data_IF_141322038949
#
_entry.id   IF_141322038949
#
_cell.length_a   1.000
_cell.length_b   1.000
_cell.length_c   1.000
_cell.angle_alpha   90.00
_cell.angle_beta   90.00
_cell.angle_gamma   90.00
#
_symmetry.space_group_name_H-M   'P 1'
#
loop_
_entity.id
_entity.type
_entity.pdbx_description
1 polymer ?
#
# COMPACT_ATOMS: atom_id res chain seq x y z
N UNK A 1 -60.70 -58.43 38.95
CA UNK A 1 -60.20 -56.95 38.64
C UNK A 1 -60.70 -56.07 39.64
N UNK A 2 -59.85 -55.32 40.09
CA UNK A 2 -60.13 -54.66 41.07
C UNK A 2 -60.50 -53.55 40.69
N UNK A 3 -60.79 -52.42 42.05
CA UNK A 3 -61.43 -51.16 41.79
C UNK A 3 -61.17 -49.84 42.29
N UNK A 4 -61.27 -48.50 42.73
CA UNK A 4 -61.94 -47.64 43.54
C UNK A 4 -60.82 -46.61 43.50
N UNK A 5 -61.33 -44.94 43.74
CA UNK A 5 -60.45 -43.71 43.83
C UNK A 5 -60.02 -44.01 45.10
N UNK A 6 -59.95 -42.76 46.10
CA UNK A 6 -59.71 -41.62 45.97
C UNK A 6 -58.30 -41.00 46.41
N UNK A 7 -58.35 -39.53 46.51
CA UNK A 7 -57.11 -38.31 46.84
C UNK A 7 -57.60 -38.84 48.63
N UNK A 8 -57.05 -37.83 49.89
CA UNK A 8 -56.17 -36.69 49.96
C UNK A 8 -54.95 -36.78 51.44
N UNK A 9 -54.41 -35.68 51.28
CA UNK A 9 -54.01 -35.19 53.11
C UNK A 9 -52.48 -35.10 53.40
N UNK A 10 -51.99 -33.11 53.12
CA UNK A 10 -52.00 -32.38 54.12
C UNK A 10 -50.91 -32.41 55.50
N UNK A 11 -49.76 -31.71 55.47
CA UNK A 11 -49.65 -30.78 56.62
C UNK A 11 -48.66 -29.93 56.52
N UNK A 12 -49.52 -28.30 57.06
CA UNK A 12 -48.80 -27.32 57.41
C UNK A 12 -48.58 -27.31 58.53
N UNK A 13 -48.20 -26.45 59.92
CA UNK A 13 -48.47 -24.98 59.77
C UNK A 13 -47.11 -24.09 60.03
N UNK A 14 -47.43 -22.53 59.58
CA UNK A 14 -47.11 -21.15 60.41
C UNK A 14 -45.84 -21.13 60.93
N UNK A 15 -45.37 -20.06 61.11
CA UNK A 15 -45.69 -18.71 61.32
C UNK A 15 -45.13 -17.62 61.04
N UNK A 16 -45.31 -16.55 60.33
CA UNK A 16 -45.37 -14.91 60.59
C UNK A 16 -43.87 -14.14 61.03
N UNK A 17 -43.43 -13.68 61.73
CA UNK A 17 -43.88 -11.95 60.90
C UNK A 17 -42.79 -11.35 61.24
N UNK A 18 -43.11 -10.19 60.02
CA UNK A 18 -41.96 -8.20 60.08
C UNK A 18 -41.23 -7.80 61.10
N UNK A 19 -40.14 -7.62 59.69
CA UNK A 19 -39.88 -6.08 59.47
C UNK A 19 -39.88 -5.17 60.83
N UNK A 20 -38.14 -4.64 61.20
CA UNK A 20 -38.01 -3.36 60.88
C UNK A 20 -36.58 -3.30 61.39
N UNK A 21 -36.00 -2.18 60.65
CA UNK A 21 -34.94 -1.24 61.11
C UNK A 21 -33.88 -0.67 62.37
N UNK A 22 -32.88 -0.22 62.36
CA UNK A 22 -31.94 0.22 62.64
C UNK A 22 -30.72 -0.04 63.18
N UNK A 23 -29.33 0.20 63.44
CA UNK A 23 -28.08 0.70 62.92
C UNK A 23 -27.17 0.69 63.08
N UNK A 24 -26.30 1.02 62.29
CA UNK A 24 -24.47 0.60 62.11
C UNK A 24 -23.94 1.49 63.15
N UNK A 25 -23.00 1.27 63.73
CA UNK A 25 -21.68 1.09 63.00
C UNK A 25 -20.59 0.18 63.85
N UNK A 26 -19.75 -0.69 62.88
CA UNK A 26 -18.59 -0.46 62.51
C UNK A 26 -18.32 -2.05 63.20
N UNK A 27 -17.64 -2.97 63.17
CA UNK A 27 -16.16 -3.80 62.77
C UNK A 27 -16.44 -5.23 62.13
N UNK A 28 -15.92 -5.26 61.12
CA UNK A 28 -14.81 -6.45 60.38
C UNK A 28 -15.74 -7.81 60.48
N UNK A 29 -15.89 -8.44 59.24
CA UNK A 29 -15.76 -9.66 58.98
C UNK A 29 -15.79 -9.97 57.42
N UNK A 30 -14.78 -10.36 56.79
CA UNK A 30 -14.84 -10.47 55.37
C UNK A 30 -15.59 -11.41 54.47
N UNK A 31 -16.73 -10.83 53.74
CA UNK A 31 -17.19 -10.87 52.23
C UNK A 31 -16.27 -10.42 51.65
N UNK A 32 -16.57 -11.39 50.46
CA UNK A 32 -17.43 -12.40 49.90
C UNK A 32 -16.18 -12.34 48.44
N UNK A 33 -16.79 -13.65 47.87
CA UNK A 33 -16.05 -14.33 46.52
C UNK A 33 -16.90 -12.98 45.60
N UNK A 34 -16.03 -12.65 44.93
CA UNK A 34 -16.58 -11.85 43.21
C UNK A 34 -15.24 -10.53 42.74
N UNK A 35 -14.55 -11.40 41.62
CA UNK A 35 -14.05 -10.80 41.02
C UNK A 35 -14.66 -9.74 39.81
N UNK A 36 -15.04 -8.37 39.81
CA UNK A 36 -15.40 -7.93 38.71
C UNK A 36 -15.14 -8.41 37.49
N UNK A 37 -16.58 -8.14 36.63
CA UNK A 37 -16.44 -8.45 34.79
C UNK A 37 -15.46 -7.71 34.06
N UNK A 38 -14.86 -8.96 33.41
CA UNK A 38 -14.56 -8.29 32.31
C UNK A 38 -12.81 -7.91 31.56
N UNK A 39 -12.26 -8.84 31.89
CA UNK A 39 -11.17 -8.73 31.41
C UNK A 39 -10.97 -9.79 30.27
N UNK A 40 -11.19 -9.79 29.24
CA UNK A 40 -11.64 -10.78 28.24
C UNK A 40 -9.88 -11.37 27.60
N UNK A 41 -9.13 -12.03 28.71
CA UNK A 41 -8.22 -13.04 28.58
C UNK A 41 -8.11 -13.68 27.22
N UNK A 42 -8.04 -12.79 26.06
CA UNK A 42 -8.30 -13.42 24.70
C UNK A 42 -8.37 -12.92 23.81
N UNK A 43 -7.76 -12.94 22.41
CA UNK A 43 -8.52 -11.96 21.02
C UNK A 43 -10.18 -11.85 21.01
N UNK A 44 -10.43 -10.86 20.48
CA UNK A 44 -11.70 -11.06 20.58
C UNK A 44 -12.27 -11.65 19.81
N UNK A 45 -13.63 -12.24 19.22
CA UNK A 45 -14.33 -13.04 18.62
C UNK A 45 -14.34 -12.55 17.27
N UNK A 46 -14.47 -11.34 16.66
CA UNK A 46 -14.16 -10.39 15.88
C UNK A 46 -13.00 -10.61 15.17
N UNK A 47 -11.75 -10.51 16.16
CA UNK A 47 -10.18 -10.46 15.53
C UNK A 47 -10.49 -11.95 15.23
N UNK A 48 -10.09 -13.11 15.63
CA UNK A 48 -10.53 -14.17 15.62
C UNK A 48 -11.58 -14.70 14.04
N UNK A 49 -12.51 -13.93 13.85
CA UNK A 49 -13.20 -14.26 11.99
C UNK A 49 -12.32 -13.43 11.53
N UNK A 50 -11.56 -12.04 11.82
CA UNK A 50 -10.81 -11.79 10.39
C UNK A 50 -9.61 -12.43 10.03
N UNK A 51 -8.79 -12.50 11.26
CA UNK A 51 -7.91 -13.81 11.32
C UNK A 51 -8.29 -14.96 10.17
N UNK A 52 -9.66 -15.51 10.34
CA UNK A 52 -9.44 -17.16 9.60
C UNK A 52 -9.88 -16.42 8.18
N UNK A 53 -10.48 -15.67 8.16
CA UNK A 53 -10.62 -15.02 6.41
C UNK A 53 -9.19 -14.38 5.84
N UNK A 54 -8.17 -13.84 6.32
CA UNK A 54 -7.16 -13.79 6.04
C UNK A 54 -6.39 -15.32 5.80
N UNK A 55 -6.38 -16.09 6.33
CA UNK A 55 -5.61 -17.27 6.28
C UNK A 55 -6.51 -18.00 4.88
N UNK A 56 -7.92 -17.92 4.77
CA UNK A 56 -8.67 -18.50 3.32
C UNK A 56 -8.52 -17.22 2.25
N UNK A 57 -8.51 -16.31 2.55
CA UNK A 57 -7.88 -15.50 0.88
C UNK A 57 -6.22 -15.75 0.90
N UNK A 58 -5.18 -16.47 1.69
CA UNK A 58 -4.56 -17.16 1.43
C UNK A 58 -4.16 -18.30 0.86
N UNK A 59 -4.68 -19.14 1.53
CA UNK A 59 -5.17 -20.36 1.10
C UNK A 59 -5.49 -20.31 -0.60
N UNK A 60 -7.02 -19.45 -0.68
CA UNK A 60 -7.21 -19.63 -2.16
C UNK A 60 -6.07 -19.19 -2.99
N UNK A 61 -5.86 -17.61 -2.75
CA UNK A 61 -4.83 -17.23 -3.47
C UNK A 61 -3.64 -18.19 -3.96
N UNK A 62 -2.77 -19.07 -2.58
CA UNK A 62 -2.26 -20.40 -3.63
C UNK A 62 -2.43 -21.46 -4.03
N UNK A 63 -3.92 -22.04 -3.96
CA UNK A 63 -4.27 -22.74 -5.00
C UNK A 63 -4.69 -22.24 -6.45
N UNK A 64 -5.28 -20.95 -6.31
CA UNK A 64 -5.05 -20.16 -8.26
C UNK A 64 -3.43 -20.14 -8.46
N UNK A 65 -2.81 -19.72 -7.93
CA UNK A 65 -1.39 -19.69 -8.66
C UNK A 65 -0.91 -20.77 -8.68
N UNK A 66 -1.19 -22.27 -8.00
CA UNK A 66 -0.63 -23.56 -8.00
C UNK A 66 0.57 -23.72 -7.08
N UNK A 67 0.57 -23.09 -6.29
CA UNK A 67 1.75 -22.69 -4.82
C UNK A 67 1.28 -24.57 -4.46
N UNK A 68 2.43 -25.05 -3.88
CA UNK A 68 2.38 -26.59 -2.96
C UNK A 68 1.44 -25.88 -1.38
N UNK A 69 0.44 -26.36 -1.21
CA UNK A 69 -0.12 -26.11 -0.12
C UNK A 69 0.07 -27.59 1.02
N UNK A 70 0.84 -27.08 2.41
CA UNK A 70 0.57 -28.80 2.95
C UNK A 70 -1.04 -28.75 3.19
N UNK A 71 -1.04 -30.04 3.98
CA UNK A 71 -2.70 -30.24 4.02
C UNK A 71 -3.06 -30.18 5.18
N UNK A 72 -1.89 -30.56 6.14
CA UNK A 72 -1.62 -30.11 7.42
C UNK A 72 -2.37 -28.66 8.02
N UNK A 73 -2.34 -27.93 6.79
CA UNK A 73 -2.88 -26.70 7.50
C UNK A 73 -4.55 -26.55 7.26
N UNK A 74 -5.32 -27.32 7.25
CA UNK A 74 -7.00 -26.79 7.00
C UNK A 74 -7.30 -27.33 8.08
N UNK A 75 -6.49 -28.24 8.76
CA UNK A 75 -6.90 -28.45 10.69
C UNK A 75 -6.34 -27.62 11.52
N UNK A 76 -5.52 -26.79 11.28
CA UNK A 76 -5.18 -25.61 11.51
C UNK A 76 -5.80 -24.46 11.29
N UNK A 77 -6.44 -23.99 10.25
CA UNK A 77 -7.65 -23.02 10.04
C UNK A 77 -8.70 -23.37 10.74
N UNK A 78 -9.06 -24.56 10.75
CA UNK A 78 -10.75 -24.79 11.84
C UNK A 78 -10.33 -24.92 13.42
N UNK A 79 -9.59 -24.78 13.17
CA UNK A 79 -8.87 -24.47 14.87
C UNK A 79 -9.61 -23.10 15.50
N UNK A 80 -9.75 -23.41 16.96
CA UNK A 80 -10.21 -22.15 17.46
C UNK A 80 -9.11 -21.44 18.51
N UNK A 81 -8.22 -22.17 18.14
CA UNK A 81 -6.92 -21.54 18.74
C UNK A 81 -5.89 -20.52 18.12
N UNK A 82 -6.03 -19.45 19.43
CA UNK A 82 -4.60 -18.69 18.29
C UNK A 82 -3.31 -19.02 17.39
N UNK A 83 -2.88 -19.86 18.49
CA UNK A 83 -1.52 -20.98 18.31
C UNK A 83 -1.31 -21.61 16.91
N UNK A 84 -2.49 -21.79 16.93
CA UNK A 84 -2.61 -22.73 15.80
C UNK A 84 -3.28 -22.17 14.77
N UNK A 85 -3.60 -21.12 14.65
CA UNK A 85 -4.24 -20.28 13.67
C UNK A 85 -2.49 -19.38 13.08
N UNK A 86 -1.85 -19.10 14.28
CA UNK A 86 -0.73 -18.29 14.03
C UNK A 86 0.40 -18.97 13.44
N UNK A 87 0.54 -20.35 13.37
CA UNK A 87 1.23 -21.53 12.72
C UNK A 87 0.62 -21.47 11.32
N UNK A 88 -0.54 -22.02 11.07
CA UNK A 88 -1.24 -21.79 9.83
C UNK A 88 -0.86 -20.31 8.93
N UNK A 89 -0.76 -18.79 9.47
CA UNK A 89 -0.07 -18.12 9.39
C UNK A 89 1.35 -18.49 8.39
N UNK A 90 2.41 -18.35 9.78
CA UNK A 90 3.42 -18.43 9.04
C UNK A 90 3.53 -19.55 8.05
N UNK A 91 3.04 -21.34 7.99
CA UNK A 91 3.67 -21.70 6.61
C UNK A 91 2.76 -20.98 5.56
N UNK A 92 1.65 -20.31 5.27
CA UNK A 92 1.28 -19.83 3.99
C UNK A 92 1.98 -18.69 3.81
N UNK A 93 2.46 -17.85 4.61
CA UNK A 93 3.39 -16.71 4.32
C UNK A 93 4.54 -17.35 3.55
N UNK A 94 5.38 -18.12 4.00
CA UNK A 94 6.27 -18.74 2.96
C UNK A 94 5.81 -19.43 2.08
N UNK A 95 5.00 -19.55 1.66
CA UNK A 95 3.99 -20.47 0.40
C UNK A 95 3.89 -19.20 -0.56
N UNK A 96 3.26 -18.41 -0.24
CA UNK A 96 2.32 -17.28 -1.10
C UNK A 96 3.71 -16.10 -1.66
N UNK A 97 5.03 -16.55 -0.90
CA UNK A 97 6.32 -15.48 -1.44
C UNK A 97 6.16 -15.33 -3.12
N UNK A 98 6.32 -14.11 -3.24
CA UNK A 98 6.51 -12.78 -2.98
C UNK A 98 5.40 -12.06 -2.27
N UNK A 99 4.55 -12.87 -2.88
CA UNK A 99 3.01 -11.72 -2.25
C UNK A 99 2.60 -11.65 -0.72
N UNK A 100 2.50 -10.33 -0.39
CA UNK A 100 2.05 -10.74 1.07
C UNK A 100 0.19 -10.46 1.79
N UNK A 101 0.19 -11.25 2.45
CA UNK A 101 -1.67 -11.16 3.33
C UNK A 101 -2.28 -10.37 2.35
N UNK A 102 -1.65 -8.53 2.94
CA UNK A 102 -2.30 -7.23 2.48
C UNK A 102 -2.64 -7.05 1.36
N UNK A 103 -1.71 -7.48 0.34
CA UNK A 103 -1.19 -7.46 -1.01
C UNK A 103 -2.42 -8.71 -1.63
N UNK A 104 -2.48 -9.24 -0.88
CA UNK A 104 -3.63 -10.42 -1.76
C UNK A 104 -4.85 -10.19 -1.41
N UNK A 105 -4.75 -9.53 -0.44
CA UNK A 105 -6.52 -9.26 0.22
C UNK A 105 -6.83 -7.86 -0.25
N UNK A 106 -5.87 -6.75 -0.59
CA UNK A 106 -6.31 -6.03 -1.71
C UNK A 106 -6.89 -6.01 -3.18
N UNK A 107 -5.64 -7.15 -3.02
CA UNK A 107 -5.98 -7.67 -5.14
C UNK A 107 -7.51 -8.64 -4.77
N UNK A 108 -7.74 -9.41 -4.05
CA UNK A 108 -9.40 -9.74 -3.91
C UNK A 108 -10.44 -9.01 -3.97
N UNK A 109 -10.16 -8.19 -2.87
CA UNK A 109 -11.08 -6.52 -3.17
C UNK A 109 -11.41 -5.81 -4.08
N UNK A 110 -10.45 -5.74 -4.84
CA UNK A 110 -9.94 -5.00 -6.32
C UNK A 110 -10.85 -6.29 -7.58
N UNK A 111 -10.67 -7.85 -6.83
CA UNK A 111 -10.88 -8.84 -8.29
C UNK A 111 -12.54 -8.71 -7.99
N UNK A 112 -12.81 -8.82 -6.50
CA UNK A 112 -14.55 -9.35 -6.34
C UNK A 112 -16.10 -8.54 -6.90
N UNK A 113 -15.18 -7.13 -7.41
CA UNK A 113 -16.66 -6.66 -7.81
C UNK A 113 -16.67 -6.94 -9.78
N UNK A 114 -17.77 -6.78 -9.66
CA UNK A 114 -18.47 -7.88 -11.82
C UNK A 114 -17.60 -8.01 -12.79
N UNK A 115 -17.71 -8.75 -12.92
CA UNK A 115 -16.23 -9.64 -13.70
C UNK A 115 -15.88 -9.17 -15.20
N UNK A 116 -16.57 -7.73 -15.69
CA UNK A 116 -16.65 -7.59 -16.81
C UNK A 116 -16.17 -6.08 -16.57
N UNK A 117 -15.68 -5.59 -15.97
CA UNK A 117 -14.67 -3.93 -15.78
C UNK A 117 -13.30 -4.10 -15.68
N UNK A 118 -12.75 -3.50 -16.84
CA UNK A 118 -11.29 -3.92 -17.02
C UNK A 118 -10.04 -3.01 -15.81
N UNK A 119 -9.33 -4.01 -15.06
CA UNK A 119 -8.62 -3.88 -14.17
C UNK A 119 -7.87 -2.55 -14.21
N UNK A 120 -8.10 -1.89 -14.83
CA UNK A 120 -7.66 -0.67 -15.10
C UNK A 120 -8.72 0.81 -14.58
N UNK A 121 -9.99 -0.19 -14.43
CA UNK A 121 -11.36 1.22 -13.83
C UNK A 121 -11.12 0.64 -12.38
N UNK A 122 -10.66 -0.15 -11.81
CA UNK A 122 -10.80 -0.63 -10.44
C UNK A 122 -9.45 0.15 -9.87
N UNK A 123 -8.28 0.16 -9.88
CA UNK A 123 -7.28 0.58 -9.59
C UNK A 123 -7.04 2.05 -10.12
N UNK A 124 -7.94 3.44 -9.16
CA UNK A 124 -7.92 5.02 -9.88
C UNK A 124 -6.42 5.22 -9.71
N UNK A 125 -5.26 4.92 -8.84
CA UNK A 125 -4.12 5.22 -9.11
C UNK A 125 -3.36 4.78 -10.25
N UNK A 126 -3.79 3.72 -11.27
CA UNK A 126 -3.23 3.28 -12.21
C UNK A 126 -4.00 3.78 -13.19
N UNK A 127 -4.86 3.95 -13.36
CA UNK A 127 -5.55 4.85 -14.01
C UNK A 127 -4.91 6.68 -14.45
N UNK A 128 -4.71 7.13 -13.10
CA UNK A 128 -4.21 8.75 -13.11
C UNK A 128 -3.47 8.69 -13.49
N UNK A 129 -1.99 7.91 -13.21
CA UNK A 129 -1.13 7.60 -13.67
C UNK A 129 -0.95 7.53 -15.50
N UNK A 130 -1.88 6.42 -15.68
CA UNK A 130 -2.31 6.48 -17.42
C UNK A 130 -2.15 7.98 -18.14
N UNK A 131 -3.50 8.29 -17.18
CA UNK A 131 -3.81 9.41 -17.50
C UNK A 131 -2.55 10.65 -18.30
N UNK A 132 -1.86 10.71 -16.88
CA UNK A 132 -0.64 11.45 -16.91
C UNK A 132 0.54 11.43 -17.75
N UNK A 133 0.79 9.78 -17.73
CA UNK A 133 2.08 9.53 -18.99
C UNK A 133 1.07 9.84 -20.57
N UNK A 134 -0.09 10.01 -21.21
CA UNK A 134 -0.50 10.05 -21.82
C UNK A 134 -0.28 11.99 -22.14
N UNK A 135 -1.23 12.47 -21.25
CA UNK A 135 -0.85 13.91 -20.84
C UNK A 135 1.12 14.14 -21.10
N UNK A 136 1.29 13.75 -20.73
CA UNK A 136 2.97 14.48 -21.12
C UNK A 136 3.39 13.49 -22.19
N UNK A 137 2.80 12.33 -22.56
CA UNK A 137 3.34 11.96 -24.29
C UNK A 137 2.71 13.58 -25.25
N UNK A 138 1.18 14.08 -24.75
CA UNK A 138 0.30 14.88 -26.29
C UNK A 138 1.64 16.67 -26.02
N UNK A 139 2.07 16.57 -24.27
CA UNK A 139 2.66 17.66 -24.50
C UNK A 139 3.92 17.81 -24.71
N UNK A 140 4.57 16.40 -24.81
CA UNK A 140 5.99 15.83 -25.75
C UNK A 140 6.10 16.31 -27.27
N UNK A 141 4.85 15.47 -27.59
CA UNK A 141 4.31 15.51 -29.16
C UNK A 141 4.27 17.13 -29.82
N UNK A 142 3.37 18.02 -28.78
CA UNK A 142 2.77 19.39 -29.14
C UNK A 142 3.97 20.20 -29.34
N UNK A 143 5.25 19.79 -28.20
CA UNK A 143 6.50 20.80 -27.94
C UNK A 143 7.13 20.97 -29.00
N UNK A 144 7.39 19.52 -29.16
CA UNK A 144 8.61 18.88 -30.77
C UNK A 144 8.10 19.21 -31.82
N UNK A 145 6.78 19.35 -32.05
CA UNK A 145 6.01 20.17 -33.16
C UNK A 145 6.50 21.98 -33.25
N UNK A 146 6.79 22.77 -32.62
CA UNK A 146 7.13 23.82 -32.53
C UNK A 146 8.48 23.98 -32.83
N UNK A 147 8.75 25.29 -33.85
CA UNK A 147 9.79 26.03 -34.34
C UNK A 147 11.03 26.15 -33.12
N UNK A 148 10.46 26.49 -32.42
CA UNK A 148 11.08 27.27 -30.71
C UNK A 148 11.92 25.85 -30.13
N UNK A 149 11.40 25.00 -30.44
CA UNK A 149 12.10 23.53 -29.86
C UNK A 149 13.01 22.92 -30.72
N UNK A 150 14.22 23.46 -31.04
CA UNK A 150 15.71 22.51 -31.55
C UNK A 150 16.53 22.70 -31.25
N UNK A 151 17.33 22.50 -31.45
CA UNK A 151 19.05 22.03 -31.43
C UNK A 151 19.53 22.91 -30.57
N UNK A 152 19.67 24.34 -31.01
CA UNK A 152 20.04 25.67 -30.87
C UNK A 152 19.60 25.97 -29.58
N UNK A 153 18.36 25.88 -29.59
CA UNK A 153 17.83 26.49 -28.52
C UNK A 153 17.79 25.66 -27.30
N UNK A 154 17.81 24.40 -27.52
CA UNK A 154 17.45 23.32 -26.40
C UNK A 154 19.32 23.66 -25.73
N UNK A 155 20.32 23.57 -26.54
CA UNK A 155 21.93 23.99 -26.12
C UNK A 155 22.10 25.26 -25.69
N UNK A 156 21.33 25.62 -25.60
CA UNK A 156 21.76 27.30 -24.92
C UNK A 156 21.24 26.88 -23.53
N UNK A 157 20.77 25.98 -22.70
CA UNK A 157 19.90 25.85 -21.93
C UNK A 157 19.45 27.05 -20.77
N UNK A 158 18.57 27.09 -19.66
CA UNK A 158 17.67 28.01 -19.50
C UNK A 158 18.65 29.13 -19.02
N UNK A 159 19.92 29.69 -18.40
CA UNK A 159 20.60 30.85 -18.84
C UNK A 159 20.38 31.86 -19.29
N UNK A 160 20.91 31.11 -20.88
CA UNK A 160 21.32 31.67 -22.51
C UNK A 160 20.14 31.64 -23.08
N UNK A 161 18.57 31.39 -22.82
CA UNK A 161 17.98 31.37 -23.23
C UNK A 161 16.80 32.44 -22.74
N UNK A 162 15.60 32.53 -23.89
CA UNK A 162 15.01 33.19 -23.14
C UNK A 162 13.08 34.28 -24.16
N UNK A 163 12.56 34.27 -22.99
CA UNK A 163 11.41 34.35 -23.76
C UNK A 163 10.46 33.12 -24.24
N UNK A 164 9.54 32.88 -25.28
CA UNK A 164 8.61 31.75 -25.50
C UNK A 164 9.58 30.86 -26.15
N UNK A 165 10.60 30.68 -26.55
CA UNK A 165 12.30 29.38 -26.55
C UNK A 165 12.24 28.82 -25.46
N UNK A 166 12.77 29.72 -24.06
CA UNK A 166 12.81 28.93 -23.16
C UNK A 166 11.79 27.99 -22.58
N UNK A 167 10.47 28.66 -22.53
CA UNK A 167 9.60 28.27 -21.71
C UNK A 167 9.05 26.80 -22.70
N UNK A 168 9.28 26.63 -23.66
CA UNK A 168 8.91 25.65 -24.41
C UNK A 168 9.70 24.66 -25.00
N UNK A 169 10.72 24.73 -24.05
CA UNK A 169 12.28 23.95 -24.30
C UNK A 169 12.17 23.24 -22.55
N UNK A 170 11.79 24.11 -21.55
CA UNK A 170 11.46 23.75 -20.27
C UNK A 170 10.37 22.68 -19.89
N UNK A 171 8.93 23.26 -21.13
CA UNK A 171 8.36 21.94 -21.21
C UNK A 171 8.28 20.85 -21.88
N UNK A 172 9.12 21.07 -23.02
CA UNK A 172 9.80 19.67 -23.60
C UNK A 172 10.47 18.90 -23.12
N UNK A 173 11.41 19.54 -22.49
CA UNK A 173 12.09 19.08 -20.94
C UNK A 173 11.19 17.98 -20.06
N UNK A 174 10.35 18.76 -19.19
CA UNK A 174 9.76 18.38 -18.57
C UNK A 174 8.55 17.27 -18.69
N UNK A 175 8.22 17.26 -19.92
CA UNK A 175 7.20 16.38 -20.32
C UNK A 175 8.05 15.20 -20.83
N UNK A 176 9.38 15.06 -21.02
CA UNK A 176 10.42 13.55 -21.11
C UNK A 176 10.68 13.30 -20.22
N UNK A 177 11.26 14.14 -19.01
CA UNK A 177 11.49 13.87 -17.83
C UNK A 177 10.42 12.87 -17.08
N UNK A 178 9.36 13.73 -17.15
CA UNK A 178 8.13 13.08 -16.58
C UNK A 178 7.50 11.51 -17.38
N UNK A 179 8.05 11.72 -18.72
CA UNK A 179 7.39 9.98 -19.14
C UNK A 179 8.46 9.38 -19.02
N UNK A 180 9.71 9.43 -18.55
CA UNK A 180 10.73 8.72 -18.00
C UNK A 180 10.37 8.21 -15.91
N UNK A 181 9.83 9.20 -15.45
CA UNK A 181 9.30 8.36 -14.61
C UNK A 181 7.80 7.84 -14.69
N UNK A 182 7.19 8.27 -15.63
CA UNK A 182 6.07 7.08 -15.70
C UNK A 182 6.30 5.66 -16.34
N UNK A 183 7.19 5.88 -16.95
CA UNK A 183 7.87 4.29 -17.10
C UNK A 183 8.14 3.68 -16.31
N UNK A 184 9.15 4.32 -15.32
CA UNK A 184 9.74 3.75 -13.88
C UNK A 184 8.25 3.35 -13.22
N UNK A 185 7.24 4.23 -12.96
CA UNK A 185 6.02 3.98 -12.05
C UNK A 185 4.97 3.02 -12.93
N UNK A 186 4.77 2.60 -14.14
CA UNK A 186 4.32 2.16 -14.84
C UNK A 186 4.58 0.39 -14.75
N UNK A 187 6.22 0.31 -14.82
CA UNK A 187 6.30 -1.07 -14.97
C UNK A 187 6.78 -1.17 -13.64
N UNK A 188 6.87 -0.56 -12.24
CA UNK A 188 6.75 -1.37 -10.90
C UNK A 188 5.36 -1.56 -10.27
N UNK A 189 4.73 -1.01 -10.73
CA UNK A 189 2.73 -1.22 -10.75
C UNK A 189 2.19 -2.40 -11.85
N UNK A 190 3.07 -2.95 -13.07
CA UNK A 190 2.77 -3.65 -13.75
C UNK A 190 4.01 -4.79 -12.88
N UNK A 191 4.75 -5.06 -12.51
CA UNK A 191 5.49 -6.59 -11.78
C UNK A 191 4.78 -6.54 -10.39
N UNK A 192 4.10 -5.19 -9.53
CA UNK A 192 3.36 -5.42 -8.31
C UNK A 192 2.09 -6.29 -8.68
N UNK A 193 1.61 -5.73 -9.98
CA UNK A 193 0.25 -6.76 -9.92
C UNK A 193 0.61 -8.51 -10.43
N UNK A 194 1.45 -8.22 -11.34
CA UNK A 194 2.45 -9.96 -11.87
C UNK A 194 2.27 -10.31 -10.71
N UNK A 195 2.51 -9.75 -9.62
CA UNK A 195 3.43 -10.88 -8.64
C UNK A 195 2.71 -10.92 -7.40
N UNK A 196 1.71 -10.32 -7.25
CA UNK A 196 0.61 -9.55 -6.07
C UNK A 196 1.18 -9.25 -5.20
N UNK A 197 2.26 -8.39 -5.30
CA UNK A 197 2.80 -7.54 -4.23
C UNK A 197 2.64 -6.01 -4.28
N UNK A 198 1.30 -5.55 -5.15
CA UNK A 198 0.58 -3.83 -4.80
C UNK A 198 -0.22 -3.75 -3.29
N UNK A 199 0.29 -3.03 -2.91
CA UNK A 199 -0.08 -1.93 -1.78
C UNK A 199 -0.64 -1.01 -2.01
N UNK A 200 -1.93 -0.31 -1.16
CA UNK A 200 -2.84 0.58 -1.38
C UNK A 200 -1.63 1.84 -0.82
N UNK A 201 -0.56 1.94 0.50
CA UNK A 201 -0.32 2.76 0.80
C UNK A 201 0.90 3.42 -0.28
N UNK A 202 0.99 2.66 -1.36
CA UNK A 202 2.41 3.12 -2.42
C UNK A 202 1.66 4.29 -3.49
N UNK A 203 0.42 4.54 -3.11
CA UNK A 203 0.17 6.00 -3.44
C UNK A 203 0.48 7.09 -3.53
N UNK A 204 0.95 7.78 -1.77
CA UNK A 204 1.59 9.05 -1.72
C UNK A 204 2.78 8.61 -2.15
N UNK A 205 3.96 7.59 -1.77
CA UNK A 205 4.86 7.70 -2.33
C UNK A 205 5.36 7.78 -3.68
N UNK A 206 4.32 7.51 -4.95
CA UNK A 206 4.48 7.66 -6.13
C UNK A 206 3.96 9.23 -6.58
N UNK A 207 3.33 9.76 -6.05
CA UNK A 207 3.26 10.99 -6.41
C UNK A 207 4.87 12.11 -6.01
N UNK A 208 5.16 11.37 -4.90
CA UNK A 208 6.42 12.31 -4.80
C UNK A 208 7.12 11.58 -5.47
N UNK A 209 7.38 10.39 -5.76
CA UNK A 209 8.63 10.03 -7.12
C UNK A 209 8.23 10.92 -8.38
N UNK A 210 7.19 11.03 -8.71
CA UNK A 210 6.79 11.81 -9.81
C UNK A 210 7.29 13.04 -9.71
N UNK A 211 7.30 14.33 -8.54
CA UNK A 211 7.67 15.16 -8.61
C UNK A 211 9.42 15.30 -8.40
N UNK A 212 10.00 14.11 -8.07
CA UNK A 212 11.52 14.48 -7.87
C UNK A 212 11.99 14.10 -8.86
N UNK A 213 11.46 12.74 -9.94
CA UNK A 213 11.94 12.55 -11.44
C UNK A 213 12.01 13.42 -12.16
N UNK A 214 10.56 14.14 -12.32
CA UNK A 214 10.51 15.52 -13.30
C UNK A 214 12.12 16.49 -13.18
N UNK A 215 11.85 16.67 -11.36
CA UNK A 215 12.78 17.83 -10.93
C UNK A 215 14.63 17.22 -11.42
N UNK A 216 14.58 15.92 -11.20
CA UNK A 216 16.12 15.31 -11.28
C UNK A 216 16.46 15.42 -13.06
N UNK A 217 15.28 14.82 -13.88
CA UNK A 217 15.53 15.05 -15.14
C UNK A 217 16.28 15.92 -16.07
N UNK A 218 15.37 16.97 -15.25
CA UNK A 218 15.32 18.78 -15.61
C UNK A 218 16.56 19.08 -15.14
N UNK A 219 17.00 19.19 -13.88
CA UNK A 219 17.88 19.62 -13.14
C UNK A 219 19.37 18.52 -14.19
N UNK A 220 19.44 17.35 -14.30
CA UNK A 220 20.36 16.51 -15.56
C UNK A 220 20.56 17.39 -17.23
N UNK A 221 19.30 17.29 -17.45
CA UNK A 221 19.83 17.67 -18.68
C UNK A 221 19.79 19.44 -18.31
N UNK A 222 20.06 20.22 -17.76
CA UNK A 222 19.98 22.07 -17.71
C UNK A 222 21.97 21.76 -17.39
N UNK A 223 22.09 20.58 -16.30
CA UNK A 223 23.64 21.04 -16.02
C UNK A 223 24.48 20.73 -17.06
N UNK A 224 24.46 19.36 -18.07
CA UNK A 224 25.05 19.54 -19.32
C UNK A 224 24.77 20.63 -20.09
N UNK A 225 23.52 20.93 -20.58
CA UNK A 225 23.82 22.38 -21.46
C UNK A 225 24.73 23.23 -20.90
N UNK A 226 24.47 23.91 -20.09
CA UNK A 226 25.52 24.61 -19.09
C UNK A 226 26.42 24.25 -19.36
N UNK A 227 27.32 22.82 -19.02
CA UNK A 227 28.60 22.74 -18.71
C UNK A 227 29.42 22.79 -20.46
N UNK A 228 28.40 22.48 -21.48
CA UNK A 228 29.22 22.22 -22.74
C UNK A 228 29.52 23.83 -23.84
N UNK A 229 28.66 24.72 -23.28
CA UNK A 229 28.94 26.21 -24.00
C UNK A 229 28.49 25.79 -25.24
N UNK A 230 27.69 25.30 -25.98
CA UNK A 230 26.82 24.94 -26.98
C UNK A 230 27.93 24.39 -28.34
N UNK A 231 28.30 23.46 -27.59
CA UNK A 231 29.49 22.77 -28.72
C UNK A 231 28.83 20.92 -28.72
N UNK A 232 27.92 21.18 -29.70
CA UNK A 232 27.46 20.14 -30.47
C UNK A 232 27.27 18.96 -29.71
N UNK A 233 26.51 19.08 -28.07
CA UNK A 233 25.43 18.08 -27.90
C UNK A 233 23.78 18.43 -28.99
N UNK A 234 23.52 17.14 -29.37
CA UNK A 234 22.66 17.02 -30.11
C UNK A 234 21.38 17.75 -29.30
N UNK A 235 19.98 17.23 -29.43
CA UNK A 235 19.02 17.52 -28.84
C UNK A 235 19.08 16.24 -28.12
N UNK A 236 19.24 14.73 -28.96
CA UNK A 236 18.93 13.81 -28.31
C UNK A 236 20.01 14.02 -27.02
N UNK A 237 21.07 14.56 -26.35
CA UNK A 237 21.48 14.05 -25.22
C UNK A 237 20.87 14.70 -24.24
N UNK A 238 20.66 16.10 -24.07
CA UNK A 238 19.35 16.79 -23.46
C UNK A 238 18.05 16.11 -23.14
N UNK A 239 17.38 15.42 -24.06
CA UNK A 239 16.00 14.39 -24.00
C UNK A 239 16.55 12.88 -23.57
N UNK A 240 17.68 12.70 -23.94
CA UNK A 240 18.03 11.34 -23.29
C UNK A 240 18.21 11.32 -21.37
N UNK A 241 19.05 12.50 -21.40
CA UNK A 241 19.28 13.04 -19.68
C UNK A 241 18.19 13.37 -19.28
N UNK A 242 16.94 14.46 -19.88
CA UNK A 242 16.00 14.17 -19.14
C UNK A 242 15.13 13.26 -18.76
N UNK A 243 15.47 11.98 -19.70
CA UNK A 243 14.48 10.56 -19.55
C UNK A 243 14.89 9.70 -18.50
N UNK A 244 16.53 9.32 -18.52
CA UNK A 244 16.97 8.79 -17.87
C UNK A 244 16.74 9.86 -15.85
N UNK A 245 17.09 10.70 -16.06
CA UNK A 245 16.82 11.39 -14.83
C UNK A 245 15.58 11.22 -14.27
N UNK A 246 14.30 11.16 -15.26
CA UNK A 246 12.96 11.04 -14.84
C UNK A 246 13.17 9.76 -14.38
N UNK A 247 13.48 8.24 -15.12
CA UNK A 247 13.29 7.17 -15.29
C UNK A 247 13.93 6.52 -13.81
N UNK A 248 15.30 7.22 -13.55
CA UNK A 248 16.04 6.90 -12.42
C UNK A 248 16.17 7.73 -11.52
N UNK A 249 15.42 8.47 -10.64
CA UNK A 249 15.14 9.70 -9.88
C UNK A 249 15.93 9.03 -8.60
N UNK A 250 15.95 7.91 -8.09
CA UNK A 250 15.91 7.44 -6.81
C UNK A 250 17.74 7.32 -7.08
N UNK A 251 18.35 6.85 -8.62
CA UNK A 251 19.85 6.37 -8.32
C UNK A 251 20.39 7.83 -8.49
N UNK A 252 19.91 8.79 -9.81
CA UNK A 252 20.38 10.00 -9.52
C UNK A 252 20.71 11.19 -7.84
N UNK A 253 19.26 10.80 -7.15
CA UNK A 253 19.61 11.36 -6.15
C UNK A 253 20.62 10.99 -5.23
N UNK A 254 20.78 9.01 -5.60
CA UNK A 254 21.63 8.58 -4.48
C UNK A 254 22.94 8.97 -4.80
N UNK A 255 23.43 9.61 -6.11
CA UNK A 255 24.82 9.71 -6.53
C UNK A 255 25.01 11.73 -6.08
N UNK A 256 24.03 11.88 -5.94
CA UNK A 256 23.85 13.38 -5.84
C UNK A 256 24.61 13.51 -4.32
N UNK A 257 23.81 12.24 -3.54
CA UNK A 257 23.69 11.85 -2.02
C UNK A 257 25.32 11.83 -1.72
N UNK A 258 25.76 10.70 -2.65
CA UNK A 258 27.42 10.20 -3.03
C UNK A 258 28.66 11.34 -2.86
N UNK A 259 27.84 12.39 -3.97
CA UNK A 259 29.49 13.56 -3.82
C UNK A 259 29.09 14.33 -2.97
N UNK A 260 27.99 14.71 -2.80
CA UNK A 260 27.99 15.81 -1.18
C UNK A 260 28.65 14.78 -0.22
N UNK A 261 28.12 13.64 0.52
CA UNK A 261 28.96 12.49 1.40
C UNK A 261 30.33 12.70 1.56
N UNK A 262 30.69 12.51 -0.13
CA UNK A 262 32.50 12.76 -0.52
C UNK A 262 33.02 14.18 -0.17
N UNK A 263 32.01 15.47 -0.48
CA UNK A 263 32.44 16.36 -0.35
C UNK A 263 32.37 17.17 1.11
N UNK A 264 31.35 16.21 2.36
CA UNK A 264 31.46 16.71 3.73
C UNK A 264 32.72 16.38 4.66
N UNK A 265 32.86 14.67 3.79
CA UNK A 265 34.24 13.95 4.28
C UNK A 265 35.57 14.27 4.09
N UNK A 266 35.73 15.59 2.95
CA UNK A 266 36.86 16.59 2.69
C UNK A 266 36.99 17.56 3.43
N UNK A 267 35.48 18.33 4.21
CA UNK A 267 35.63 19.42 4.95
C UNK A 267 34.92 18.78 6.39
N UNK A 268 34.94 17.88 6.38
CA UNK A 268 35.09 17.44 7.65
C UNK A 268 36.63 16.75 8.29
#
# INVERSE_FOLDING_TARGET
>A
MATSDPKPTSATPESTSTSKKKANPISKKQTANEPPKGISKGVSDETMVSFKRELENMLLFAMKNGKTIDTDINSLIESNNISDLINAHNILVKNIEPATPKSIAYLDLVSKGDDKKNIFQRLPMIRNLIILAVIFLLIFIGTSLSSEVNTTSLAKGVLSNSGKSLLLNMLFLCAISGLGVMFYLLRDISDGVRNATLMPEQSIYYVALIILGIISGLILSEIVSSYNSGKDLSVFNNAVLALIGGFSSDAIFSILQGIINRIKAIFQ
#
